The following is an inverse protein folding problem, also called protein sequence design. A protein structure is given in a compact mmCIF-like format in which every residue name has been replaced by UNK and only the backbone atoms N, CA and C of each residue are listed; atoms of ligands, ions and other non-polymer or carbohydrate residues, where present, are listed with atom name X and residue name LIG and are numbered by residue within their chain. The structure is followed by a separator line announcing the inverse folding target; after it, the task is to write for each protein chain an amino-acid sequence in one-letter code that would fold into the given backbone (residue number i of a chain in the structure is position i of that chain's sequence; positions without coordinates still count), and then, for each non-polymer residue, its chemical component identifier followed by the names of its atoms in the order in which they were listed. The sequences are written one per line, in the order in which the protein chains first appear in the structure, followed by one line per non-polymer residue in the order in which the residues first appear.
data_IF_583007608639
#
_entry.id   IF_583007608639
#
_cell.length_a   1.000
_cell.length_b   1.000
_cell.length_c   1.000
_cell.angle_alpha   90.00
_cell.angle_beta   90.00
_cell.angle_gamma   90.00
#
_symmetry.space_group_name_H-M   'P 1'
#
loop_
_entity.id
_entity.type
_entity.pdbx_description
1 polymer ?
#
# COMPACT_ATOMS: atom_id res chain seq x y z
N UNK A 1 7.50 -15.86 -23.32
CA UNK A 1 8.40 -15.25 -22.31
C UNK A 1 7.40 -14.75 -21.39
N UNK A 2 7.72 -15.44 -20.20
CA UNK A 2 7.54 -15.67 -18.96
C UNK A 2 7.24 -14.48 -18.59
N UNK A 3 6.64 -13.77 -18.12
CA UNK A 3 6.18 -12.44 -17.45
C UNK A 3 6.50 -11.99 -16.15
N UNK A 4 7.62 -11.41 -15.83
CA UNK A 4 8.28 -11.41 -14.45
C UNK A 4 7.49 -11.48 -13.58
N UNK A 5 7.19 -11.31 -12.45
CA UNK A 5 6.35 -11.52 -11.51
C UNK A 5 6.32 -9.98 -10.76
N UNK A 6 5.70 -8.97 -11.06
CA UNK A 6 5.98 -7.50 -10.49
C UNK A 6 5.21 -8.01 -8.99
N UNK A 7 6.09 -6.96 -8.02
CA UNK A 7 6.05 -6.22 -6.62
C UNK A 7 5.84 -4.93 -6.04
N UNK A 8 4.42 -4.57 -5.63
CA UNK A 8 4.18 -3.54 -5.30
C UNK A 8 5.08 -3.06 -3.84
N UNK A 9 5.73 -2.13 -4.69
CA UNK A 9 6.74 -1.37 -3.83
C UNK A 9 6.19 0.43 -3.22
N UNK A 10 6.75 0.67 -1.94
CA UNK A 10 5.84 2.18 -1.69
C UNK A 10 7.25 3.02 -1.63
N UNK A 11 6.73 4.29 -1.73
CA UNK A 11 7.67 5.52 -2.14
C UNK A 11 6.71 6.58 -1.25
N UNK A 12 6.85 6.92 0.25
CA UNK A 12 6.30 7.87 0.19
C UNK A 12 7.21 9.37 0.62
N UNK A 13 6.57 10.21 -0.33
CA UNK A 13 7.28 11.66 -0.04
C UNK A 13 6.64 13.30 0.96
N UNK A 14 7.36 13.35 1.90
CA UNK A 14 6.55 14.07 2.92
C UNK A 14 7.59 15.80 3.50
N UNK A 15 6.64 16.78 3.29
CA UNK A 15 7.31 18.22 3.11
C UNK A 15 7.60 18.28 4.63
N UNK A 16 8.18 18.44 5.39
CA UNK A 16 8.22 19.09 7.09
C UNK A 16 8.57 20.78 7.02
N UNK A 17 7.20 21.40 7.15
CA UNK A 17 7.59 22.76 7.69
C UNK A 17 7.14 23.34 9.20
N UNK A 18 8.16 24.45 9.42
CA UNK A 18 7.41 24.93 10.99
C UNK A 18 6.69 25.38 11.61
N UNK A 19 5.43 25.84 10.80
CA UNK A 19 3.99 25.96 10.58
C UNK A 19 2.91 25.18 11.03
N UNK A 20 3.40 23.85 10.57
CA UNK A 20 2.65 22.51 10.70
C UNK A 20 3.41 21.76 11.85
N UNK A 21 4.15 22.31 12.72
CA UNK A 21 4.60 21.96 13.90
C UNK A 21 6.34 20.60 13.37
N UNK A 22 6.51 20.68 12.40
CA UNK A 22 7.67 19.50 12.46
C UNK A 22 8.69 20.79 11.62
N UNK A 23 10.02 20.13 13.00
CA UNK A 23 11.28 20.78 12.65
C UNK A 23 12.65 19.54 11.83
N UNK A 24 13.36 20.14 11.29
CA UNK A 24 13.97 18.89 10.74
C UNK A 24 14.95 18.32 11.88
N UNK A 25 15.67 19.33 13.12
CA UNK A 25 16.24 18.35 14.10
C UNK A 25 15.65 16.60 14.46
N UNK A 26 13.90 17.22 15.07
CA UNK A 26 13.11 16.18 15.78
C UNK A 26 12.78 15.29 14.70
N UNK A 27 12.87 15.29 13.62
CA UNK A 27 12.96 14.30 12.31
C UNK A 27 14.06 13.48 12.33
N UNK A 28 14.93 14.02 12.27
CA UNK A 28 16.43 13.58 12.26
C UNK A 28 16.52 12.68 13.21
N UNK A 29 16.93 13.04 14.70
CA UNK A 29 16.41 12.33 16.35
C UNK A 29 15.26 11.37 15.85
N UNK A 30 14.10 11.52 15.28
CA UNK A 30 13.65 10.77 15.33
C UNK A 30 14.11 9.27 14.21
N UNK A 31 14.85 9.19 13.35
CA UNK A 31 15.17 8.53 12.04
C UNK A 31 15.89 8.01 12.98
N UNK A 32 16.91 8.27 13.78
CA UNK A 32 18.26 8.24 13.99
C UNK A 32 18.28 7.39 15.42
N UNK A 33 17.13 7.34 15.92
CA UNK A 33 16.54 6.80 17.51
C UNK A 33 17.42 7.15 18.63
N UNK A 34 17.67 8.93 18.18
CA UNK A 34 18.44 9.94 19.35
C UNK A 34 17.32 10.40 19.94
N UNK A 35 17.73 11.27 21.09
CA UNK A 35 17.41 12.14 21.88
C UNK A 35 15.83 11.78 22.71
N UNK A 36 14.91 11.84 22.32
CA UNK A 36 13.63 11.28 23.17
C UNK A 36 13.07 9.90 22.30
N UNK A 37 13.97 9.53 20.76
CA UNK A 37 13.25 8.21 20.17
C UNK A 37 14.50 7.40 20.94
N UNK A 38 15.51 7.36 21.47
CA UNK A 38 16.12 6.67 21.89
C UNK A 38 15.77 5.39 22.29
N UNK A 39 14.04 5.31 23.05
CA UNK A 39 13.67 3.60 23.83
C UNK A 39 13.00 3.36 21.97
N UNK A 40 13.05 3.52 20.68
CA UNK A 40 13.09 3.22 19.65
C UNK A 40 13.83 2.10 19.20
N UNK A 41 13.71 1.02 18.81
CA UNK A 41 14.18 -0.16 18.50
C UNK A 41 14.51 -0.03 16.55
N UNK A 42 14.85 -0.91 16.00
CA UNK A 42 14.62 -0.80 14.35
C UNK A 42 15.62 -0.17 13.89
N UNK A 43 16.68 0.34 14.07
CA UNK A 43 17.48 1.26 13.52
C UNK A 43 18.84 0.17 12.98
N UNK A 44 19.10 0.17 11.62
CA UNK A 44 19.87 -0.99 11.27
C UNK A 44 21.22 0.08 10.57
N UNK A 45 21.15 1.04 9.92
CA UNK A 45 22.38 1.90 9.33
C UNK A 45 21.89 3.08 9.73
N UNK A 46 22.82 4.33 9.50
CA UNK A 46 22.43 5.37 8.90
C UNK A 46 23.73 6.13 8.53
N UNK A 47 23.67 7.64 7.99
CA UNK A 47 24.71 7.71 7.56
C UNK A 47 24.02 9.55 7.04
N UNK A 48 25.07 10.04 6.47
CA UNK A 48 24.91 11.74 6.43
C UNK A 48 25.54 12.03 4.84
N UNK A 49 25.66 12.95 4.35
CA UNK A 49 26.18 13.50 3.03
C UNK A 49 26.19 14.67 2.40
N UNK A 50 26.96 15.60 1.89
CA UNK A 50 26.65 16.74 1.15
C UNK A 50 26.55 17.73 2.11
N UNK A 51 27.51 18.15 3.37
CA UNK A 51 27.03 18.74 4.41
C UNK A 51 27.61 20.14 3.39
N UNK A 52 27.06 21.27 3.83
CA UNK A 52 27.32 22.45 2.97
C UNK A 52 28.77 23.02 3.34
N UNK A 53 29.78 23.74 3.12
CA UNK A 53 30.42 24.52 3.81
C UNK A 53 30.44 25.75 4.42
N UNK A 54 30.99 25.81 5.71
CA UNK A 54 30.53 26.82 7.08
C UNK A 54 29.67 26.19 7.97
N UNK A 55 29.41 24.90 7.76
CA UNK A 55 28.94 23.82 8.84
C UNK A 55 29.72 23.01 9.29
N UNK A 56 30.06 22.94 10.66
CA UNK A 56 30.62 21.66 11.54
C UNK A 56 30.27 20.47 11.27
N UNK A 57 28.95 20.04 11.54
CA UNK A 57 28.00 19.30 11.43
C UNK A 57 26.58 19.02 10.92
N UNK A 58 26.16 17.83 10.40
CA UNK A 58 25.24 17.77 9.85
C UNK A 58 24.27 18.28 11.08
N UNK A 59 23.87 18.15 12.69
CA UNK A 59 22.79 18.19 13.28
C UNK A 59 23.37 20.03 13.91
N UNK A 60 24.34 20.28 13.48
CA UNK A 60 24.11 22.06 13.52
C UNK A 60 23.76 22.72 12.18
N UNK A 61 23.83 21.86 11.29
CA UNK A 61 22.89 22.00 9.79
C UNK A 61 21.22 22.13 10.21
N UNK A 62 20.94 21.27 10.58
CA UNK A 62 19.59 20.90 10.91
C UNK A 62 19.05 21.79 11.85
N UNK A 63 20.11 22.24 13.30
CA UNK A 63 19.32 23.07 13.97
C UNK A 63 19.11 24.79 13.14
N UNK A 64 20.42 24.67 12.50
CA UNK A 64 20.27 26.13 11.84
C UNK A 64 18.92 26.12 10.85
N UNK A 65 18.90 25.30 9.90
CA UNK A 65 17.73 24.75 9.46
C UNK A 65 16.48 25.08 10.11
N UNK A 66 16.26 24.55 10.82
CA UNK A 66 15.35 25.32 12.02
C UNK A 66 14.95 25.75 12.68
N UNK A 67 16.06 27.30 12.94
CA UNK A 67 16.50 28.80 13.23
C UNK A 67 15.84 29.62 12.89
N UNK A 68 16.49 29.42 11.07
CA UNK A 68 16.86 30.32 10.40
C UNK A 68 15.61 30.43 9.02
N UNK A 69 15.03 29.12 8.59
CA UNK A 69 14.01 29.56 7.38
C UNK A 69 13.21 29.83 8.02
N UNK A 70 12.65 30.17 7.27
CA UNK A 70 10.64 30.89 7.01
C UNK A 70 9.68 30.08 7.28
N UNK A 71 9.02 29.80 8.57
CA UNK A 71 7.67 29.38 9.41
C UNK A 71 6.75 28.32 7.74
N UNK A 72 7.05 29.01 7.14
CA UNK A 72 5.92 28.45 6.08
C UNK A 72 6.84 27.74 5.12
N UNK A 73 8.71 27.69 4.86
CA UNK A 73 9.32 27.17 4.08
C UNK A 73 9.39 25.57 4.22
N UNK A 74 9.78 24.66 3.23
CA UNK A 74 10.20 23.53 3.06
C UNK A 74 11.47 23.48 4.57
N UNK A 75 11.48 23.20 5.46
CA UNK A 75 12.57 23.09 6.23
C UNK A 75 13.39 21.50 5.81
N UNK A 76 12.94 20.64 5.39
CA UNK A 76 12.98 18.74 4.68
C UNK A 76 12.31 18.86 4.00
N UNK A 77 12.43 17.70 3.23
CA UNK A 77 11.71 16.63 2.35
C UNK A 77 11.88 15.13 2.98
N UNK A 78 11.30 14.43 3.28
CA UNK A 78 11.71 13.05 3.71
C UNK A 78 10.91 12.27 2.27
N UNK A 79 12.09 10.82 2.11
CA UNK A 79 11.74 10.49 1.12
C UNK A 79 11.54 8.99 2.07
N UNK A 80 10.61 8.34 2.11
CA UNK A 80 10.23 7.02 2.77
C UNK A 80 10.55 5.87 1.45
N UNK A 81 11.16 5.30 1.70
CA UNK A 81 11.41 3.97 0.43
C UNK A 81 11.79 2.31 0.73
N UNK A 82 10.49 2.18 0.52
CA UNK A 82 10.52 0.38 0.96
C UNK A 82 11.66 -0.13 -0.11
N UNK A 83 12.32 -1.01 0.80
CA UNK A 83 13.86 -2.18 0.58
C UNK A 83 13.19 -3.02 0.67
N UNK A 84 14.23 -4.22 -0.56
CA UNK A 84 13.83 -5.74 -0.34
C UNK A 84 14.26 -6.34 0.68
N UNK A 85 13.38 -7.33 1.03
CA UNK A 85 14.10 -8.02 2.79
C UNK A 85 13.96 -9.37 1.88
N UNK A 86 14.38 -9.52 0.45
CA UNK A 86 14.99 -10.77 -0.30
C UNK A 86 16.35 -10.57 -0.32
N UNK A 87 17.02 -9.63 -0.30
CA UNK A 87 17.98 -9.37 -0.43
C UNK A 87 19.02 -9.82 0.89
N UNK A 88 20.24 -9.76 0.39
CA UNK A 88 21.34 -10.06 1.76
C UNK A 88 21.12 -8.59 2.26
N UNK A 89 21.11 -8.19 3.76
CA UNK A 89 21.23 -7.29 4.07
C UNK A 89 22.73 -6.20 3.46
N UNK A 90 23.74 -6.63 3.59
CA UNK A 90 24.81 -5.78 2.96
C UNK A 90 24.22 -5.11 1.61
N UNK A 91 23.94 -5.75 0.52
CA UNK A 91 23.04 -5.31 -0.55
C UNK A 91 22.53 -4.30 -0.49
N UNK A 92 20.83 -4.84 0.52
CA UNK A 92 20.39 -3.24 1.29
C UNK A 92 20.78 -2.72 1.49
N UNK A 93 21.88 -2.37 2.52
CA UNK A 93 22.88 -1.15 3.04
C UNK A 93 23.21 -0.65 1.70
N UNK A 94 24.04 -0.92 0.94
CA UNK A 94 24.62 -0.47 -0.42
C UNK A 94 23.51 0.44 -1.59
N UNK A 95 22.57 -0.62 -1.59
CA UNK A 95 21.78 0.21 -2.54
C UNK A 95 20.82 1.41 -1.80
N UNK A 96 20.83 1.07 -0.33
CA UNK A 96 20.10 2.33 0.42
C UNK A 96 21.31 3.80 0.29
N UNK A 97 22.35 3.58 0.28
CA UNK A 97 23.51 4.80 0.40
C UNK A 97 23.86 5.31 -1.17
N UNK A 98 23.74 4.59 -1.93
CA UNK A 98 23.61 4.92 -3.41
C UNK A 98 22.36 5.13 -3.91
N UNK A 99 21.26 5.27 -3.20
CA UNK A 99 19.73 5.93 -3.62
C UNK A 99 20.15 7.24 -2.86
N UNK A 100 20.31 7.27 -1.40
CA UNK A 100 20.39 8.31 -0.54
C UNK A 100 21.73 9.52 -1.31
N UNK A 101 22.42 8.99 -2.20
CA UNK A 101 23.71 9.62 -2.77
C UNK A 101 22.94 10.32 -4.24
N UNK A 102 22.04 9.65 -4.96
CA UNK A 102 21.72 10.09 -6.09
C UNK A 102 20.39 10.82 -5.80
N UNK A 103 19.27 10.33 -5.14
CA UNK A 103 18.14 11.17 -4.71
C UNK A 103 18.76 12.75 -4.32
N UNK A 104 19.78 12.96 -3.64
CA UNK A 104 20.34 14.00 -2.81
C UNK A 104 20.93 14.75 -3.73
N UNK A 105 20.41 14.82 -5.12
CA UNK A 105 21.28 15.67 -6.17
C UNK A 105 19.89 16.44 -6.93
N UNK A 106 20.17 17.80 -7.29
CA UNK A 106 19.06 18.31 -8.22
C UNK A 106 19.36 17.29 -9.51
N UNK A 107 17.68 17.10 -9.40
CA UNK A 107 17.76 16.36 -11.21
C UNK A 107 18.32 16.96 -12.44
N UNK A 108 18.35 18.59 -12.66
CA UNK A 108 18.74 19.64 -13.84
C UNK A 108 20.00 19.49 -13.90
N UNK A 109 20.30 20.08 -12.55
CA UNK A 109 21.81 20.38 -12.63
C UNK A 109 22.67 20.01 -11.58
N UNK A 110 22.09 18.69 -11.09
CA UNK A 110 23.12 18.31 -9.83
C UNK A 110 23.95 18.20 -9.07
N UNK A 111 23.05 19.98 -8.72
CA UNK A 111 23.84 20.65 -7.69
C UNK A 111 23.69 19.76 -6.26
N UNK A 112 24.34 19.63 -4.87
CA UNK A 112 24.39 18.62 -3.84
C UNK A 112 23.29 19.29 -2.79
N UNK A 113 22.65 18.57 -2.42
CA UNK A 113 21.49 18.20 -1.30
C UNK A 113 22.02 17.94 0.10
N UNK A 114 22.06 18.66 0.96
CA UNK A 114 22.58 18.12 2.10
C UNK A 114 21.11 17.39 2.77
N UNK A 115 21.56 15.91 3.41
CA UNK A 115 20.51 14.97 3.73
C UNK A 115 21.45 14.33 4.84
N UNK A 116 20.47 13.53 5.24
CA UNK A 116 21.02 12.36 6.65
C UNK A 116 19.73 11.49 5.97
N UNK A 117 20.17 9.88 6.11
CA UNK A 117 19.36 9.02 6.40
C UNK A 117 19.43 8.07 6.92
N UNK A 118 18.49 7.04 7.60
CA UNK A 118 18.70 5.89 8.47
C UNK A 118 17.86 4.67 7.58
N UNK A 119 18.40 3.54 7.59
CA UNK A 119 17.80 2.14 6.83
C UNK A 119 17.03 1.67 8.77
N UNK A 120 15.69 1.30 8.58
CA UNK A 120 15.25 0.53 9.46
C UNK A 120 14.61 -0.72 8.84
N UNK A 121 14.70 -1.38 10.32
CA UNK A 121 14.40 -3.08 9.87
C UNK A 121 13.44 -3.77 11.21
N UNK A 122 12.53 -4.39 11.19
CA UNK A 122 12.12 -4.86 12.57
C UNK A 122 13.21 -6.18 13.31
N UNK A 123 13.49 -5.58 14.50
CA UNK A 123 15.05 -6.02 15.35
C UNK A 123 14.65 -7.25 15.56
N UNK A 124 13.59 -8.21 15.44
CA UNK A 124 13.40 -9.53 15.39
C UNK A 124 13.71 -10.62 14.16
N UNK A 125 13.02 -9.82 13.37
CA UNK A 125 13.17 -10.44 12.29
C UNK A 125 14.10 -10.41 11.34
N UNK A 126 14.50 -8.81 11.17
CA UNK A 126 15.02 -7.87 10.01
C UNK A 126 14.27 -7.60 8.73
N UNK A 127 13.22 -7.84 8.66
CA UNK A 127 12.41 -7.83 7.39
C UNK A 127 11.63 -6.47 7.53
N UNK A 128 10.85 -5.58 7.17
CA UNK A 128 10.35 -5.00 6.70
C UNK A 128 10.70 -3.34 6.58
N UNK A 129 12.29 -3.79 5.88
CA UNK A 129 13.38 -2.86 5.42
C UNK A 129 12.69 -1.44 4.80
N UNK A 130 12.82 -0.61 5.09
CA UNK A 130 12.77 0.90 4.67
C UNK A 130 13.60 1.79 4.73
N UNK A 131 14.13 3.05 3.88
CA UNK A 131 14.96 4.05 3.92
C UNK A 131 14.15 4.94 4.26
N UNK A 132 14.59 5.84 5.43
CA UNK A 132 14.05 7.11 6.07
C UNK A 132 15.21 7.80 4.85
N UNK A 133 15.08 8.88 4.18
CA UNK A 133 16.20 9.55 3.28
C UNK A 133 15.53 11.37 3.83
N UNK A 134 16.08 12.33 4.52
CA UNK A 134 15.78 13.25 4.53
C UNK A 134 16.56 14.38 3.85
N UNK A 135 16.39 14.86 3.42
CA UNK A 135 17.19 15.98 2.16
C UNK A 135 16.41 17.23 2.50
N UNK A 136 17.84 18.21 2.41
CA UNK A 136 17.30 19.60 2.23
C UNK A 136 17.00 20.29 0.64
N UNK A 137 16.38 21.02 0.94
CA UNK A 137 15.84 21.82 -0.52
C UNK A 137 16.90 22.99 -0.90
N UNK A 138 17.94 23.18 -0.11
CA UNK A 138 19.00 23.87 -0.49
C UNK A 138 19.83 23.51 -1.52
N UNK A 139 20.18 24.06 -2.82
CA UNK A 139 21.67 23.74 -3.15
C UNK A 139 22.51 24.25 -2.84
N UNK A 140 23.69 23.37 -3.55
CA UNK A 140 24.83 23.98 -2.89
C UNK A 140 25.45 24.52 -4.59
N UNK A 141 25.59 25.78 -4.53
CA UNK A 141 25.59 26.36 -5.70
C UNK A 141 26.76 26.84 -5.96
N UNK A 142 27.74 26.83 -5.10
CA UNK A 142 29.43 26.73 -5.18
C UNK A 142 29.60 28.32 -4.56
N UNK A 143 28.87 28.71 -4.11
CA UNK A 143 28.84 30.35 -3.60
C UNK A 143 29.23 30.09 -2.07
N UNK A 144 29.89 30.43 -1.04
CA UNK A 144 30.61 30.45 -0.03
C UNK A 144 29.47 31.38 1.16
N UNK A 145 29.22 31.20 2.33
CA UNK A 145 27.99 31.68 3.16
C UNK A 145 28.26 31.18 4.02
N UNK A 146 27.99 32.23 5.41
CA UNK A 146 27.65 32.00 6.48
C UNK A 146 26.74 31.19 7.19
N UNK A 147 26.60 30.44 7.72
CA UNK A 147 25.26 29.93 8.32
C UNK A 147 24.13 30.03 8.19
N UNK A 148 24.23 31.54 8.73
CA UNK A 148 22.76 32.64 9.40
C UNK A 148 22.39 32.85 8.10
N UNK A 149 23.11 33.34 6.69
CA UNK A 149 23.17 33.50 5.38
C UNK A 149 22.05 32.74 4.52
N UNK A 150 23.08 31.31 4.57
CA UNK A 150 22.72 30.13 3.76
C UNK A 150 20.97 29.52 3.31
N UNK A 151 20.25 30.30 4.90
CA UNK A 151 18.62 29.86 4.70
C UNK A 151 18.08 30.94 4.27
N UNK A 152 18.57 32.13 4.39
CA UNK A 152 17.80 33.55 4.11
C UNK A 152 17.02 33.02 2.73
N UNK A 153 16.19 33.94 1.90
CA UNK A 153 15.62 34.24 0.31
C UNK A 153 16.83 34.26 -0.55
N UNK A 154 17.51 33.55 -1.42
CA UNK A 154 17.90 33.92 -2.42
C UNK A 154 17.81 35.08 -3.26
N UNK A 155 19.30 35.61 -3.28
CA UNK A 155 19.36 37.34 -4.40
C UNK A 155 20.11 36.72 -5.86
N UNK A 156 19.00 36.56 -6.60
CA UNK A 156 19.64 35.94 -8.08
C UNK A 156 20.71 37.13 -8.62
N UNK A 157 20.95 38.50 -7.98
CA UNK A 157 21.80 39.35 -8.81
C UNK A 157 22.81 39.49 -7.92
N UNK A 158 22.77 38.89 -7.01
CA UNK A 158 24.10 38.87 -6.40
C UNK A 158 24.07 37.68 -5.13
N UNK A 159 24.45 36.72 -5.70
CA UNK A 159 24.49 35.35 -4.99
C UNK A 159 24.58 35.33 -3.27
N UNK A 160 26.48 36.22 -3.46
CA UNK A 160 26.87 36.01 -1.84
C UNK A 160 26.02 36.29 -1.32
N UNK A 161 25.27 37.39 -1.39
CA UNK A 161 24.90 38.73 -0.34
C UNK A 161 23.11 38.02 -0.16
N UNK A 162 22.86 36.76 -0.43
CA UNK A 162 21.42 35.99 -0.24
C UNK A 162 21.75 34.31 0.24
N UNK A 163 20.63 33.95 0.65
CA UNK A 163 20.63 32.30 0.78
C UNK A 163 21.20 31.54 -0.51
N UNK A 164 20.91 29.98 -0.35
CA UNK A 164 21.19 29.22 -1.35
C UNK A 164 20.41 29.10 -2.51
N UNK A 165 20.02 28.81 -3.08
CA UNK A 165 18.90 28.92 -3.95
C UNK A 165 17.89 27.37 -3.63
N UNK A 166 16.92 27.78 -3.89
CA UNK A 166 15.95 26.12 -3.36
C UNK A 166 15.35 26.09 -4.37
N UNK A 167 15.21 24.45 -4.73
CA UNK A 167 14.36 23.13 -5.34
C UNK A 167 13.02 23.65 -5.90
N UNK A 168 12.74 23.89 -7.17
CA UNK A 168 11.70 23.93 -7.59
C UNK A 168 10.38 23.04 -6.39
N UNK A 169 9.56 23.64 -6.05
CA UNK A 169 8.39 22.80 -5.58
C UNK A 169 7.10 23.04 -5.54
N UNK A 170 6.73 23.54 -6.92
CA UNK A 170 5.49 23.57 -7.87
C UNK A 170 5.29 22.18 -8.17
N UNK A 171 3.97 21.90 -8.07
CA UNK A 171 3.12 20.19 -8.23
C UNK A 171 3.60 19.63 -9.12
N UNK A 172 4.46 20.06 -10.67
CA UNK A 172 4.75 19.27 -11.65
C UNK A 172 6.24 19.10 -11.50
N UNK A 173 7.21 20.20 -10.89
CA UNK A 173 8.25 19.69 -10.86
C UNK A 173 8.45 18.66 -9.54
N UNK A 174 7.70 18.62 -8.22
CA UNK A 174 7.41 17.59 -7.39
C UNK A 174 6.78 15.97 -7.48
N UNK A 175 6.06 16.47 -8.65
CA UNK A 175 5.62 14.95 -9.13
C UNK A 175 6.41 14.10 -10.30
N UNK A 176 7.38 15.28 -11.28
CA UNK A 176 8.40 14.35 -11.63
C UNK A 176 9.83 14.39 -11.62
N UNK A 177 9.85 14.71 -9.89
CA UNK A 177 10.99 14.41 -9.44
C UNK A 177 11.03 13.08 -8.82
N UNK A 178 9.66 12.90 -7.95
CA UNK A 178 9.13 11.75 -7.35
C UNK A 178 9.01 10.69 -8.13
N UNK A 179 8.47 11.05 -9.58
CA UNK A 179 8.48 9.77 -10.48
C UNK A 179 9.73 9.52 -10.80
N UNK A 180 10.98 10.65 -10.75
CA UNK A 180 12.23 10.07 -11.26
C UNK A 180 13.29 9.21 -9.73
N UNK A 181 12.58 9.69 -9.04
CA UNK A 181 12.99 8.86 -7.78
C UNK A 181 12.49 7.53 -7.70
N UNK A 182 11.27 7.06 -8.38
CA UNK A 182 10.57 6.03 -8.59
C UNK A 182 10.97 5.14 -9.08
N UNK A 183 11.53 5.35 -10.15
CA UNK A 183 12.05 5.26 -11.44
C UNK A 183 13.82 4.26 -11.06
N UNK A 184 14.39 5.49 -10.91
CA UNK A 184 15.52 5.00 -10.20
C UNK A 184 15.80 3.67 -9.18
N UNK A 185 14.92 4.26 -8.37
CA UNK A 185 14.76 2.84 -7.28
C UNK A 185 14.64 1.62 -7.98
N UNK A 186 13.47 1.52 -8.62
CA UNK A 186 13.07 0.62 -8.99
C UNK A 186 14.17 -0.13 -9.87
N UNK A 187 14.68 0.58 -10.57
CA UNK A 187 15.56 0.25 -11.90
C UNK A 187 16.90 -0.29 -11.29
N UNK A 188 17.08 0.09 -10.18
CA UNK A 188 19.13 -0.32 -9.11
C UNK A 188 18.14 -1.66 -8.23
N UNK A 189 16.94 -1.55 -7.50
CA UNK A 189 16.47 -2.62 -7.13
C UNK A 189 16.23 -3.87 -8.01
N UNK A 190 15.84 -3.80 -9.21
CA UNK A 190 15.81 -4.70 -10.26
C UNK A 190 16.92 -5.03 -10.92
N UNK A 191 17.72 -4.54 -11.19
CA UNK A 191 18.81 -4.73 -11.28
C UNK A 191 19.95 -6.01 -10.09
N UNK A 192 19.64 -5.50 -9.33
CA UNK A 192 20.56 -6.14 -7.61
C UNK A 192 19.29 -7.86 -7.84
N UNK A 193 18.26 -7.48 -7.72
CA UNK A 193 17.21 -9.14 -7.78
C UNK A 193 17.64 -9.51 -9.29
N UNK A 194 18.06 -9.19 -10.23
CA UNK A 194 18.71 -10.11 -11.47
C UNK A 194 19.36 -10.18 -11.01
N UNK A 195 20.80 -9.92 -10.52
CA UNK A 195 21.86 -10.48 -10.60
C UNK A 195 21.89 -11.31 -9.55
N UNK A 196 20.83 -11.48 -8.60
CA UNK A 196 20.83 -12.56 -7.51
C UNK A 196 20.42 -13.53 -8.10
N UNK A 197 19.54 -13.62 -9.69
CA UNK A 197 18.99 -14.05 -10.28
C UNK A 197 17.10 -14.50 -9.90
N UNK A 198 16.74 -13.80 -9.47
CA UNK A 198 15.53 -13.26 -8.42
C UNK A 198 14.32 -13.34 -9.78
N UNK A 199 13.11 -13.77 -9.77
CA UNK A 199 12.26 -13.62 -11.47
C UNK A 199 11.80 -12.46 -10.60
N UNK A 200 11.50 -12.29 -9.07
CA UNK A 200 10.74 -11.19 -8.98
C UNK A 200 11.42 -9.77 -9.46
N UNK A 201 10.05 -8.71 -9.49
CA UNK A 201 10.73 -7.15 -10.16
C UNK A 201 9.81 -6.05 -9.03
N UNK A 202 10.23 -5.00 -8.76
CA UNK A 202 9.57 -3.69 -8.27
C UNK A 202 9.35 -2.99 -8.93
N UNK A 203 7.81 -2.18 -8.77
CA UNK A 203 7.44 -0.95 -9.37
C UNK A 203 6.53 -0.19 -8.78
N UNK A 204 7.54 1.12 -8.49
CA UNK A 204 6.60 2.07 -7.36
C UNK A 204 5.60 3.00 -7.82
N UNK A 205 5.87 2.83 -9.25
CA UNK A 205 4.84 3.80 -9.99
C UNK A 205 3.15 2.85 -9.94
N UNK A 206 3.52 1.24 -9.83
CA UNK A 206 1.98 0.76 -9.61
C UNK A 206 1.01 1.49 -8.32
N UNK A 207 0.16 2.19 -8.10
CA UNK A 207 -0.42 3.08 -7.68
C UNK A 207 -1.52 2.04 -7.40
N UNK A 208 -2.18 1.80 -6.57
CA UNK A 208 -3.35 1.01 -5.83
C UNK A 208 -4.25 2.34 -5.22
N UNK A 209 -5.32 2.62 -6.59
CA UNK A 209 -6.73 2.73 -5.92
C UNK A 209 -6.94 1.35 -5.38
N UNK A 210 -8.04 1.23 -4.47
CA UNK A 210 -8.55 -0.14 -4.56
C UNK A 210 -7.71 -0.77 -3.29
N UNK A 211 -7.25 -0.03 -2.13
CA UNK A 211 -7.28 -0.69 -0.69
C UNK A 211 -6.56 -1.65 -0.30
N UNK A 212 -4.87 -1.94 -1.02
CA UNK A 212 -4.54 -3.36 -0.41
C UNK A 212 -3.13 -2.80 -0.35
N UNK A 213 -2.25 -3.16 0.50
CA UNK A 213 -1.12 -3.10 1.41
C UNK A 213 0.56 -3.24 0.27
N UNK A 214 1.42 -2.52 0.76
CA UNK A 214 3.00 -2.58 -0.13
C UNK A 214 4.05 -3.94 0.12
N UNK A 215 4.28 -3.98 -0.73
CA UNK A 215 5.38 -5.37 -1.06
C UNK A 215 4.44 -6.43 -1.45
N UNK A 216 4.78 -7.27 -1.99
CA UNK A 216 5.06 -8.74 -1.78
C UNK A 216 6.06 -9.18 -1.14
N UNK A 217 5.40 -8.74 0.15
CA UNK A 217 6.32 -9.17 1.49
C UNK A 217 5.90 -10.87 1.87
N UNK A 218 7.44 -11.31 0.86
CA UNK A 218 7.10 -13.09 1.64
C UNK A 218 7.05 -12.77 3.52
N UNK A 219 6.00 -12.76 4.01
CA UNK A 219 5.69 -12.67 5.03
C UNK A 219 6.98 -13.33 5.77
N UNK A 220 7.47 -12.90 6.84
CA UNK A 220 8.59 -13.45 8.07
C UNK A 220 8.75 -15.41 8.23
N UNK A 221 6.85 -15.63 7.94
CA UNK A 221 7.20 -17.27 7.60
C UNK A 221 6.88 -17.39 6.95
N UNK A 222 6.82 -17.02 5.37
CA UNK A 222 7.20 -17.83 4.52
C UNK A 222 8.68 -17.97 4.19
N UNK A 223 9.62 -16.45 4.37
CA UNK A 223 10.49 -16.34 3.99
C UNK A 223 11.13 -17.12 4.90
N UNK A 224 11.09 -17.19 6.13
CA UNK A 224 11.91 -18.84 6.80
C UNK A 224 11.28 -20.03 6.60
N UNK A 225 10.14 -20.30 5.97
CA UNK A 225 10.15 -21.79 5.11
C UNK A 225 10.76 -21.95 4.05
N UNK A 226 10.98 -20.81 3.27
CA UNK A 226 11.74 -20.69 1.87
C UNK A 226 13.64 -21.03 2.02
N UNK A 227 13.78 -20.23 3.24
CA UNK A 227 14.98 -20.51 3.94
C UNK A 227 15.44 -21.72 4.67
N UNK A 228 14.23 -22.38 5.17
CA UNK A 228 14.09 -24.00 5.75
C UNK A 228 14.29 -24.77 5.13
N UNK A 229 14.07 -24.51 3.26
CA UNK A 229 14.40 -25.51 2.43
C UNK A 229 15.78 -25.88 1.96
N UNK A 230 16.60 -24.66 3.01
CA UNK A 230 18.29 -24.98 2.06
C UNK A 230 17.95 -24.79 0.31
N UNK A 231 17.54 -23.85 0.12
CA UNK A 231 17.47 -23.99 -1.57
C UNK A 231 18.44 -22.95 -1.99
N UNK A 232 19.22 -24.03 -2.10
CA UNK A 232 20.98 -23.43 -3.13
C UNK A 232 20.45 -23.61 -4.44
N UNK A 233 19.80 -23.49 -4.97
CA UNK A 233 19.36 -23.82 -6.25
C UNK A 233 17.67 -22.48 -6.76
N UNK A 234 18.46 -21.99 -7.99
CA UNK A 234 17.58 -21.16 -8.58
C UNK A 234 16.18 -21.41 -8.55
N UNK A 235 15.85 -22.78 -9.16
CA UNK A 235 14.51 -23.11 -9.58
C UNK A 235 13.49 -23.20 -8.12
N UNK A 236 14.12 -23.72 -7.00
CA UNK A 236 12.92 -23.93 -6.16
C UNK A 236 12.77 -22.43 -5.91
N UNK A 237 13.60 -21.51 -5.43
CA UNK A 237 13.49 -20.34 -5.14
C UNK A 237 12.17 -19.39 -6.37
N UNK A 238 12.52 -19.66 -6.88
CA UNK A 238 11.58 -18.86 -8.37
C UNK A 238 10.30 -19.31 -8.36
N UNK A 239 10.40 -21.02 -8.12
CA UNK A 239 8.96 -21.40 -7.67
C UNK A 239 8.31 -21.02 -6.89
N UNK A 240 8.81 -21.24 -5.50
CA UNK A 240 8.30 -20.52 -4.13
C UNK A 240 8.19 -19.12 -4.47
N UNK A 241 8.71 -17.84 -5.36
CA UNK A 241 8.65 -16.76 -5.48
C UNK A 241 7.48 -16.98 -6.12
N UNK A 242 6.74 -17.25 -7.35
CA UNK A 242 5.63 -17.95 -7.78
C UNK A 242 4.88 -17.77 -7.32
N UNK A 243 4.68 -18.80 -6.27
CA UNK A 243 3.28 -19.38 -5.71
C UNK A 243 3.20 -18.90 -4.57
N UNK A 244 3.84 -17.54 -4.24
CA UNK A 244 4.45 -16.31 -3.01
C UNK A 244 2.95 -15.33 -3.88
N UNK A 245 3.47 -15.23 -5.05
CA UNK A 245 2.75 -13.97 -5.30
C UNK A 245 1.10 -14.44 -6.33
N UNK A 246 0.83 -15.73 -6.58
CA UNK A 246 -0.21 -16.19 -6.32
C UNK A 246 -0.67 -15.97 -5.17
N UNK A 247 -0.90 -16.27 -4.19
CA UNK A 247 -1.51 -16.50 -3.04
C UNK A 247 -1.42 -15.17 -2.75
N UNK A 248 -0.38 -13.93 -2.53
CA UNK A 248 -0.80 -12.83 -2.25
C UNK A 248 -1.78 -11.74 -3.50
N UNK A 249 -2.06 -12.02 -4.52
CA UNK A 249 -2.97 -12.12 -5.41
C UNK A 249 -4.56 -12.29 -5.23
N UNK A 250 -4.44 -13.55 -4.98
CA UNK A 250 -5.64 -14.50 -4.44
C UNK A 250 -5.83 -13.29 -3.08
N UNK A 251 -5.29 -13.73 -1.75
CA UNK A 251 -5.86 -13.12 -0.18
C UNK A 251 -6.34 -11.87 -0.49
N UNK A 252 -5.55 -10.84 -1.46
CA UNK A 252 -5.62 -9.37 -2.11
C UNK A 252 -7.40 -9.38 -2.39
N UNK A 253 -7.26 -10.29 -3.92
CA UNK A 253 -8.52 -10.58 -4.20
C UNK A 253 -10.19 -10.63 -3.33
N UNK A 254 -9.39 -11.74 -2.30
CA UNK A 254 -10.12 -12.22 -1.48
C UNK A 254 -10.98 -10.95 -0.13
N UNK A 255 -10.20 -10.37 -0.01
CA UNK A 255 -10.05 -8.67 1.02
C UNK A 255 -11.09 -8.05 0.42
N UNK A 256 -11.21 -7.73 -1.01
CA UNK A 256 -12.05 -6.96 -1.86
C UNK A 256 -13.05 -7.44 -1.88
N UNK A 257 -13.47 -8.64 -1.96
CA UNK A 257 -14.92 -9.37 -2.23
C UNK A 257 -15.30 -8.67 -0.59
N UNK A 258 -14.20 -9.00 0.48
CA UNK A 258 -15.05 -8.38 2.03
C UNK A 258 -15.47 -7.14 2.47
N UNK A 259 -14.59 -5.90 1.88
CA UNK A 259 -14.44 -4.98 1.95
C UNK A 259 -15.91 -4.37 1.13
N UNK A 260 -16.45 -5.15 0.13
CA UNK A 260 -17.52 -4.64 -1.28
C UNK A 260 -18.55 -5.33 -0.19
N UNK A 261 -18.55 -6.13 0.13
CA UNK A 261 -19.97 -6.91 0.81
C UNK A 261 -19.58 -6.09 2.19
N UNK A 262 -19.38 -5.77 2.82
CA UNK A 262 -19.18 -5.00 4.21
C UNK A 262 -20.12 -3.88 3.60
N UNK A 263 -19.17 -3.05 2.40
CA UNK A 263 -19.93 -1.81 1.95
C UNK A 263 -21.91 -2.00 1.63
N UNK A 264 -21.83 -2.62 1.08
CA UNK A 264 -23.48 -3.62 0.57
C UNK A 264 -23.99 -3.75 2.11
N UNK A 265 -23.24 -4.37 3.07
CA UNK A 265 -24.48 -4.57 3.60
C UNK A 265 -24.47 -3.02 4.53
N UNK A 266 -23.78 -2.13 4.89
CA UNK A 266 -24.26 -0.78 5.47
C UNK A 266 -24.63 0.00 4.51
N UNK A 267 -25.07 -0.23 2.89
CA UNK A 267 -26.19 0.20 2.12
C UNK A 267 -27.22 -0.33 2.31
N UNK A 268 -27.77 -1.76 3.01
CA UNK A 268 -28.55 -2.12 2.99
C UNK A 268 -29.23 -2.06 4.33
N UNK A 269 -28.16 -1.73 5.43
CA UNK A 269 -28.78 -1.07 6.44
C UNK A 269 -29.15 0.12 6.93
N UNK A 270 -28.62 1.21 5.84
CA UNK A 270 -29.06 2.21 5.73
C UNK A 270 -30.30 2.16 4.67
N UNK A 271 -30.61 1.80 4.06
CA UNK A 271 -31.99 1.17 3.31
C UNK A 271 -33.33 1.17 4.49
N UNK A 272 -32.96 -0.29 4.98
CA UNK A 272 -33.72 -0.68 6.11
C UNK A 272 -34.37 0.20 7.31
N UNK A 273 -33.56 1.22 7.34
CA UNK A 273 -33.70 2.56 8.66
C UNK A 273 -35.32 2.96 7.62
N UNK A 274 -35.97 2.55 8.03
CA UNK A 274 -37.18 2.82 7.60
C UNK A 274 -37.54 4.40 8.42
N UNK A 275 -37.76 5.61 8.16
CA UNK A 275 -37.98 6.07 8.84
C UNK A 275 -39.44 6.50 9.68
N UNK A 276 -39.34 6.22 10.99
CA UNK A 276 -40.79 5.79 11.57
C UNK A 276 -41.48 6.79 10.88
N UNK A 277 -43.16 6.48 11.04
CA UNK A 277 -43.85 7.83 10.55
C UNK A 277 -43.75 8.66 11.88
N UNK A 278 -43.84 10.13 11.92
CA UNK A 278 -43.40 11.57 12.32
C UNK A 278 -45.51 11.19 13.02
N UNK A 279 -45.32 11.14 14.26
CA UNK A 279 -46.79 11.09 14.71
C UNK A 279 -47.45 12.24 14.12
N UNK A 280 -48.66 12.13 13.52
CA UNK A 280 -49.58 13.16 13.25
C UNK A 280 -49.88 13.87 14.14
N UNK A 281 -50.27 15.44 14.36
CA UNK A 281 -50.40 16.18 14.75
C UNK A 281 -52.52 15.63 15.13
N UNK A 282 -52.44 15.69 16.13
CA UNK A 282 -54.31 15.39 16.41
C UNK A 282 -55.10 16.66 16.36
N UNK A 283 -56.19 16.60 15.67
CA UNK A 283 -56.88 18.29 15.03
C UNK A 283 -57.38 18.64 16.70
N UNK A 284 -57.15 19.91 16.98
CA UNK A 284 -57.59 20.77 18.29
C UNK A 284 -59.08 20.88 17.82
N UNK A 285 -60.42 20.59 18.74
CA UNK A 285 -61.57 20.97 18.30
C UNK A 285 -62.16 22.14 19.00
N UNK A 286 -62.47 23.19 18.28
CA UNK A 286 -63.04 24.22 18.46
C UNK A 286 -64.34 24.10 19.57
N UNK A 287 -64.55 25.06 20.42
CA UNK A 287 -65.93 24.91 21.05
C UNK A 287 -66.68 25.98 20.57
N UNK A 288 -68.33 25.09 20.53
CA UNK A 288 -69.48 26.03 20.88
C UNK A 288 -70.06 26.86 20.49
N UNK A 289 -71.22 27.40 19.75
CA UNK A 289 -72.77 26.44 20.80
C UNK A 289 -74.03 25.83 20.07
N UNK A 290 -74.94 25.55 21.02
CA UNK A 290 -75.74 24.99 21.12
C UNK A 290 -77.49 25.58 21.34
N UNK A 291 -78.52 24.99 21.08
CA UNK A 291 -79.21 24.06 20.20
C UNK A 291 -80.40 24.68 19.44
N UNK A 292 -81.12 24.19 18.29
CA UNK A 292 -82.61 23.28 18.54
C UNK A 292 -83.54 23.33 17.46
N UNK A 293 -84.22 22.72 16.97
CA UNK A 293 -84.90 21.31 17.25
C UNK A 293 -85.53 20.20 15.97
N UNK A 294 -85.68 19.31 16.38
CA UNK A 294 -86.98 18.30 15.66
C UNK A 294 -86.67 17.69 14.15
N UNK A 295 -86.75 16.54 13.67
CA UNK A 295 -87.51 15.44 13.99
C UNK A 295 -87.53 14.20 13.35
N UNK A 296 -87.55 13.16 14.18
CA UNK A 296 -87.27 11.80 13.02
C UNK A 296 -89.13 11.46 12.51
N UNK A 297 -89.30 11.01 11.90
CA UNK A 297 -89.25 9.17 11.59
C UNK A 297 -89.36 8.65 10.74
N UNK A 298 -88.74 7.17 10.70
CA UNK A 298 -89.29 5.87 9.96
C UNK A 298 -89.08 5.95 8.72
N UNK A 299 -89.06 4.35 8.59
CA UNK A 299 -88.71 3.02 7.41
C UNK A 299 -89.74 3.00 6.88
N UNK A 300 -89.84 3.00 5.32
CA UNK A 300 -89.15 1.58 5.12
C UNK A 300 -89.11 1.04 3.56
N UNK A 301 -88.75 -0.06 3.01
CA UNK A 301 -87.86 -0.49 1.77
C UNK A 301 -89.04 -0.15 1.01
N UNK A 302 -89.45 -0.61 -0.60
CA UNK A 302 -88.44 -1.59 -1.62
C UNK A 302 -88.19 -1.38 -2.79
N UNK A 303 -87.11 -2.32 -3.66
CA UNK A 303 -86.69 -1.86 -4.82
C UNK A 303 -87.81 -2.37 -5.67
N UNK A 304 -87.49 -1.68 -6.93
CA UNK A 304 -87.42 -3.09 -8.04
C UNK A 304 -86.30 -2.72 -9.23
N UNK A 305 -85.99 -3.30 -9.34
CA UNK A 305 -84.80 -4.03 -10.41
C UNK A 305 -85.73 -4.51 -11.94
N UNK A 306 -85.01 -4.12 -12.93
CA UNK A 306 -84.42 -4.39 -13.91
C UNK A 306 -83.72 -4.39 -15.26
N UNK A 307 -82.54 -4.95 -15.26
CA UNK A 307 -81.81 -5.13 -16.93
C UNK A 307 -81.16 -4.15 -17.99
N UNK A 308 -80.34 -4.74 -18.21
CA UNK A 308 -78.57 -4.54 -18.91
C UNK A 308 -78.20 -4.21 -19.98
N UNK A 309 -77.01 -3.47 -19.71
CA UNK A 309 -76.27 -3.44 -20.68
C UNK A 309 -74.53 -3.79 -21.06
N UNK A 310 -73.83 -3.50 -21.82
CA UNK A 310 -73.33 -4.64 -22.38
C UNK A 310 -71.92 -5.09 -21.59
N UNK A 311 -71.03 -6.05 -21.72
CA UNK A 311 -70.02 -6.24 -20.85
C UNK A 311 -68.55 -5.61 -21.55
N UNK A 312 -68.16 -4.78 -21.13
CA UNK A 312 -66.64 -4.39 -21.88
C UNK A 312 -65.48 -5.32 -21.99
N UNK A 313 -65.03 -5.31 -22.80
CA UNK A 313 -63.79 -6.32 -22.93
C UNK A 313 -63.14 -6.86 -21.48
N UNK A 314 -62.87 -8.11 -21.01
CA UNK A 314 -62.02 -8.64 -19.95
C UNK A 314 -60.37 -7.82 -20.64
N UNK A 315 -60.20 -6.94 -19.35
CA UNK A 315 -58.27 -7.13 -19.37
C UNK A 315 -57.86 -7.87 -19.18
N UNK A 316 -56.05 -7.98 -19.87
CA UNK A 316 -55.89 -9.06 -19.27
C UNK A 316 -55.08 -9.44 -18.13
N UNK A 317 -55.14 -10.53 -17.79
CA UNK A 317 -54.42 -10.91 -16.17
C UNK A 317 -53.23 -10.10 -16.21
N UNK A 318 -52.89 -9.47 -14.43
CA UNK A 318 -51.44 -8.55 -14.17
C UNK A 318 -50.05 -9.80 -14.62
N UNK A 319 -49.65 -10.08 -15.31
CA UNK A 319 -47.93 -11.13 -15.27
C UNK A 319 -47.41 -11.12 -13.73
N UNK A 320 -47.22 -12.63 -13.48
CA UNK A 320 -46.76 -13.15 -12.27
C UNK A 320 -45.36 -11.89 -11.96
N UNK A 321 -45.31 -11.07 -10.87
CA UNK A 321 -44.22 -10.16 -10.19
C UNK A 321 -43.38 -11.90 -9.68
N UNK A 322 -42.12 -11.77 -10.37
CA UNK A 322 -41.03 -12.19 -9.47
C UNK A 322 -40.58 -12.19 -7.80
N UNK A 323 -41.06 -12.86 -7.42
CA UNK A 323 -40.89 -13.07 -5.68
C UNK A 323 -39.21 -12.92 -5.19
N UNK A 324 -39.13 -12.09 -4.74
CA UNK A 324 -37.39 -11.30 -3.85
C UNK A 324 -37.00 -12.91 -3.60
N UNK A 325 -37.26 -14.36 -3.55
CA UNK A 325 -37.03 -15.10 -2.49
C UNK A 325 -36.25 -15.78 -3.54
N UNK A 326 -36.95 -15.86 -5.44
CA UNK A 326 -36.56 -16.70 -6.35
C UNK A 326 -34.59 -16.33 -7.06
N UNK A 327 -34.38 -14.84 -6.58
CA UNK A 327 -33.27 -14.45 -7.06
C UNK A 327 -32.14 -14.58 -5.81
N UNK A 328 -32.53 -14.36 -4.82
CA UNK A 328 -31.87 -14.57 -3.56
C UNK A 328 -31.45 -15.89 -3.48
N UNK A 329 -31.98 -17.56 -3.80
CA UNK A 329 -31.47 -18.37 -3.90
C UNK A 329 -30.30 -18.47 -5.39
N UNK A 330 -30.55 -18.00 -6.07
CA UNK A 330 -30.20 -17.84 -7.58
C UNK A 330 -28.56 -17.39 -7.07
N UNK A 331 -28.48 -16.36 -6.25
CA UNK A 331 -27.06 -15.60 -6.26
C UNK A 331 -26.23 -16.56 -5.29
N UNK A 332 -27.21 -16.99 -3.94
CA UNK A 332 -26.42 -17.85 -3.04
C UNK A 332 -25.73 -18.91 -3.63
N UNK A 333 -26.69 -19.55 -4.72
CA UNK A 333 -26.46 -20.31 -5.53
C UNK A 333 -25.23 -20.54 -6.21
N UNK A 334 -24.99 -19.40 -6.78
CA UNK A 334 -23.86 -19.30 -7.92
C UNK A 334 -22.30 -18.66 -6.90
N UNK A 335 -22.62 -18.03 -6.05
CA UNK A 335 -21.95 -17.76 -4.86
C UNK A 335 -21.30 -19.07 -4.04
N UNK A 336 -22.16 -19.70 -3.93
CA UNK A 336 -21.51 -21.54 -3.74
C UNK A 336 -20.79 -22.15 -4.70
N UNK A 337 -20.99 -21.72 -5.52
CA UNK A 337 -20.65 -22.68 -6.56
C UNK A 337 -19.01 -21.69 -7.30
N UNK A 338 -19.31 -20.88 -6.97
CA UNK A 338 -17.98 -19.77 -7.42
C UNK A 338 -16.57 -20.06 -6.49
N UNK A 339 -17.23 -20.28 -4.98
CA UNK A 339 -16.16 -21.10 -3.86
C UNK A 339 -15.98 -22.36 -3.92
N UNK A 340 -16.89 -23.01 -4.20
CA UNK A 340 -16.25 -24.82 -4.48
C UNK A 340 -15.77 -24.86 -5.43
N UNK A 341 -15.86 -23.97 -6.85
CA UNK A 341 -14.40 -24.19 -7.54
C UNK A 341 -13.32 -23.81 -7.60
N UNK A 342 -13.06 -22.32 -6.88
CA UNK A 342 -11.96 -21.42 -6.12
C UNK A 342 -11.42 -23.04 -5.17
N UNK A 343 -12.23 -23.45 -4.13
CA UNK A 343 -11.93 -24.14 -3.29
C UNK A 343 -10.83 -25.87 -4.89
N UNK A 344 -11.80 -26.24 -5.37
CA UNK A 344 -11.17 -27.15 -6.50
C UNK A 344 -9.89 -26.42 -7.11
N UNK A 345 -9.62 -25.35 -7.57
CA UNK A 345 -8.86 -25.44 -8.29
C UNK A 345 -7.36 -25.16 -7.15
N UNK A 346 -7.85 -25.04 -6.18
CA UNK A 346 -6.88 -24.63 -4.99
C UNK A 346 -5.89 -26.11 -4.74
N UNK A 347 -7.58 -27.27 -4.46
CA UNK A 347 -7.20 -29.01 -3.94
C UNK A 347 -5.94 -29.10 -5.30
N UNK A 348 -6.27 -29.02 -6.34
CA UNK A 348 -5.90 -29.43 -7.98
C UNK A 348 -4.25 -28.97 -7.89
N UNK A 349 -4.15 -27.45 -7.62
CA UNK A 349 -2.92 -27.14 -7.46
C UNK A 349 -2.22 -27.62 -6.22
N UNK A 350 -2.73 -27.66 -5.32
CA UNK A 350 -1.74 -28.47 -3.92
C UNK A 350 -1.36 -29.43 -4.64
N UNK A 351 -2.08 -30.66 -4.92
CA UNK A 351 -2.16 -31.96 -5.49
C UNK A 351 -0.86 -31.99 -6.75
N UNK A 352 -1.03 -30.82 -7.34
CA UNK A 352 0.17 -30.84 -8.56
C UNK A 352 1.46 -30.44 -8.09
N UNK A 353 1.62 -29.38 -6.92
CA UNK A 353 2.41 -28.88 -6.17
C UNK A 353 2.96 -30.49 -5.30
N UNK A 354 2.36 -31.07 -4.65
CA UNK A 354 2.72 -32.46 -3.95
C UNK A 354 3.16 -33.69 -4.92
N UNK A 355 2.81 -33.42 -5.87
CA UNK A 355 3.66 -34.27 -6.81
C UNK A 355 4.88 -34.22 -7.44
N UNK A 356 4.60 -32.59 -8.38
CA UNK A 356 6.13 -32.14 -8.22
C UNK A 356 7.41 -32.11 -7.10
N UNK A 357 6.60 -31.88 -6.08
CA UNK A 357 8.10 -32.14 -5.02
C UNK A 357 8.44 -33.39 -4.88
N UNK A 358 7.45 -34.46 -5.03
CA UNK A 358 7.82 -36.00 -4.50
C UNK A 358 8.87 -36.69 -5.87
N UNK A 359 8.45 -35.95 -7.05
CA UNK A 359 9.22 -36.19 -8.17
C UNK A 359 10.69 -35.50 -7.82
N UNK A 360 10.95 -34.24 -7.62
CA UNK A 360 11.92 -33.60 -6.98
C UNK A 360 12.89 -34.13 -6.34
N UNK A 361 12.17 -35.03 -5.20
CA UNK A 361 12.81 -35.81 -4.10
C UNK A 361 12.79 -37.35 -4.44
N UNK A 362 12.61 -37.59 -5.70
CA UNK A 362 12.41 -38.89 -6.27
C UNK A 362 14.02 -38.58 -7.40
N UNK A 363 14.48 -37.81 -7.57
CA UNK A 363 15.05 -37.34 -8.48
C UNK A 363 16.46 -36.94 -7.74
N UNK A 364 16.66 -36.56 -6.88
CA UNK A 364 17.63 -35.96 -5.42
C UNK A 364 17.92 -37.64 -4.96
N UNK A 365 17.04 -38.42 -4.88
CA UNK A 365 17.34 -40.02 -4.45
C UNK A 365 18.00 -40.42 -5.53
N UNK A 366 17.48 -40.50 -6.72
CA UNK A 366 18.04 -41.22 -7.88
C UNK A 366 19.86 -40.66 -8.41
N UNK A 367 19.96 -39.77 -7.92
CA UNK A 367 21.37 -39.31 -7.81
C UNK A 367 21.98 -39.26 -6.76
N UNK A 368 21.65 -39.88 -5.53
CA UNK A 368 22.47 -40.48 -4.23
C UNK A 368 22.60 -41.80 -4.25
N UNK A 369 23.02 -42.31 -5.27
CA UNK A 369 22.80 -43.85 -5.13
C UNK A 369 24.58 -44.75 -5.18
N UNK A 370 25.00 -45.20 -4.48
CA UNK A 370 26.07 -45.54 -4.43
C UNK A 370 26.64 -46.68 -5.41
N UNK A 371 27.36 -46.27 -6.12
CA UNK A 371 28.00 -47.21 -7.46
C UNK A 371 28.81 -48.21 -6.20
N UNK A 372 27.85 -49.27 -6.00
CA UNK A 372 28.65 -50.41 -5.67
C UNK A 372 29.74 -51.23 -6.39
N UNK A 373 30.74 -51.89 -6.46
CA UNK A 373 31.56 -53.05 -6.47
C UNK A 373 32.77 -52.74 -7.58
N UNK A 374 33.64 -52.28 -8.02
CA UNK A 374 34.73 -53.16 -7.93
C UNK A 374 35.25 -53.69 -7.11
N UNK A 375 35.42 -55.00 -7.22
CA UNK A 375 36.56 -55.67 -6.46
C UNK A 375 37.70 -55.58 -7.44
N UNK A 376 38.42 -55.29 -6.58
CA UNK A 376 40.16 -55.57 -6.85
C UNK A 376 40.52 -57.52 -5.93
N UNK A 377 40.80 -58.39 -6.62
CA UNK A 377 41.74 -59.60 -6.26
C UNK A 377 42.97 -58.47 -6.58
N UNK A 378 44.08 -58.71 -5.49
CA UNK A 378 45.22 -59.49 -5.86
C UNK A 378 45.75 -60.06 -4.57
N UNK A 379 45.89 -60.58 -3.92
CA UNK A 379 46.93 -61.09 -3.18
C UNK A 379 48.58 -60.80 -3.45
N UNK A 380 49.40 -60.25 -3.08
CA UNK A 380 50.95 -60.45 -2.59
C UNK A 380 51.99 -61.51 -3.84
N UNK A 381 52.60 -60.58 -4.53
CA UNK A 381 54.25 -60.88 -4.23
C UNK A 381 55.24 -60.00 -4.87
#
# INVERSE_FOLDING_TARGET
MSKNPKTTAYVRVTAGQKSKGHTAGQKIDYILRQGAFKHKDGLVASGAGNLPNGFDNHRQYWQMTDEHERANSVAFREFLIDLPDHLPMSEVLELAEEAAEEISRNPENRALLAYQYAVHADPKTGYGRHLHLVISEREQDGVEREPELFFKRQNKKEPSQGGAPKLANNVSALKNRTNMVKDYVANVINATLEDFNMLMRVDFNINKKDGKQAQVKLSPKDWKTLQAYKLDDKVTINKAIKRFIEIDNYNNAINDLIAERAALDAEIAALERLPEPKPQPVPQVPEQPKPTPQQAPSAPKPQPIPQPQPVANPEPDPLPVPTLDDGLTEFEQQEADAISNTARELAKMEAEYAQEDAEAEAAKARTASPSATKRNNDPTL
#
